data_IF_926924769094
#
_entry.id   IF_926924769094
#
_cell.length_a   1.000
_cell.length_b   1.000
_cell.length_c   1.000
_cell.angle_alpha   90.00
_cell.angle_beta   90.00
_cell.angle_gamma   90.00
#
_symmetry.space_group_name_H-M   'P 1'
#
loop_
_entity.id
_entity.type
_entity.pdbx_description
1 polymer ?
#
# COMPACT_ATOMS: atom_id res chain seq x y z
N UNK A 1 -8.50 15.46 -7.67
CA UNK A 1 -8.57 14.72 -6.38
C UNK A 1 -9.32 14.43 -5.93
N UNK A 2 -8.99 12.76 -6.08
CA UNK A 2 -9.87 11.74 -5.46
C UNK A 2 -9.24 10.82 -4.28
N UNK A 3 -10.04 10.45 -3.23
CA UNK A 3 -10.48 9.89 -2.41
C UNK A 3 -10.46 8.13 -2.45
N UNK A 4 -9.13 7.50 -1.78
CA UNK A 4 -9.47 6.17 -1.46
C UNK A 4 -9.30 5.77 -0.10
N UNK A 5 -9.25 4.09 0.08
CA UNK A 5 -9.20 3.90 1.24
C UNK A 5 -7.82 2.67 1.28
N UNK A 6 -7.08 2.69 2.19
CA UNK A 6 -6.43 1.61 2.15
C UNK A 6 -6.20 1.03 3.41
N UNK A 7 -6.21 -0.04 3.24
CA UNK A 7 -6.57 -0.89 4.88
C UNK A 7 -5.41 -1.45 5.28
N UNK A 8 -5.25 -1.51 6.24
CA UNK A 8 -4.05 -2.20 7.13
C UNK A 8 -4.08 -2.79 8.83
N UNK A 9 -3.38 -4.51 8.99
CA UNK A 9 -3.59 -4.20 10.20
C UNK A 9 -2.63 -3.55 11.25
N UNK A 10 -3.28 -3.11 12.24
CA UNK A 10 -2.24 -1.91 13.59
C UNK A 10 -1.49 -2.82 13.47
N UNK A 11 -1.30 -3.96 13.81
CA UNK A 11 0.07 -4.59 14.18
C UNK A 11 0.90 -5.01 13.01
N UNK A 12 0.69 -4.74 11.74
CA UNK A 12 2.10 -5.23 10.71
C UNK A 12 2.24 -3.28 10.30
N UNK A 13 0.90 -3.06 10.28
CA UNK A 13 1.30 -1.52 9.79
C UNK A 13 0.44 -0.43 10.21
N UNK A 14 0.66 0.37 11.40
CA UNK A 14 -0.26 1.29 11.92
C UNK A 14 -0.08 3.12 11.52
N UNK A 15 -1.33 3.78 11.71
CA UNK A 15 -0.66 5.02 11.14
C UNK A 15 0.29 6.06 12.46
N UNK A 16 -0.10 5.48 13.71
CA UNK A 16 1.11 5.87 14.40
C UNK A 16 2.80 5.48 13.69
N UNK A 17 2.97 4.59 12.97
CA UNK A 17 4.07 4.52 12.88
C UNK A 17 4.11 4.89 11.32
N UNK A 18 3.17 5.14 10.42
CA UNK A 18 3.25 6.13 9.27
C UNK A 18 3.53 8.21 9.58
N UNK A 19 3.04 7.99 11.11
CA UNK A 19 3.18 9.62 11.36
C UNK A 19 4.57 9.78 12.12
N UNK A 20 5.39 8.47 12.42
CA UNK A 20 6.90 9.12 12.67
C UNK A 20 7.85 9.00 11.53
N UNK A 21 7.28 7.94 10.37
CA UNK A 21 8.05 7.55 9.84
C UNK A 21 8.07 8.82 8.71
N UNK A 22 7.21 9.55 8.61
CA UNK A 22 6.66 10.38 7.56
C UNK A 22 5.82 10.17 6.00
N UNK A 23 6.61 8.57 5.77
CA UNK A 23 6.31 8.29 4.53
C UNK A 23 6.76 6.93 4.42
N UNK A 24 6.04 6.17 3.48
CA UNK A 24 6.36 4.47 3.53
C UNK A 24 6.07 4.12 2.06
N UNK A 25 6.44 2.99 1.82
CA UNK A 25 5.97 2.54 0.67
C UNK A 25 4.38 1.86 0.67
N UNK A 26 3.73 1.71 0.47
CA UNK A 26 2.32 0.89 0.18
C UNK A 26 2.74 -0.39 -0.22
N UNK A 27 3.27 -1.64 0.21
CA UNK A 27 3.59 -2.70 -0.98
C UNK A 27 2.59 -4.00 -0.06
N UNK A 28 3.22 -5.04 -0.62
CA UNK A 28 1.93 -6.52 -0.16
C UNK A 28 0.57 -6.07 -1.01
N UNK A 29 0.35 -5.44 -1.70
CA UNK A 29 -0.60 -5.59 -2.63
C UNK A 29 -0.48 -6.79 -3.82
N UNK A 30 -1.56 -7.43 -3.34
CA UNK A 30 -1.32 -8.74 -4.19
C UNK A 30 -2.96 -9.22 -5.04
N UNK A 31 -3.69 -7.85 -5.47
CA UNK A 31 -5.18 -8.07 -5.88
C UNK A 31 -4.81 -6.93 -7.12
N UNK A 32 -5.16 -7.37 -8.29
CA UNK A 32 -5.15 -6.96 -9.42
C UNK A 32 -5.90 -5.77 -9.72
N UNK A 33 -7.23 -5.49 -9.14
CA UNK A 33 -8.05 -4.41 -9.27
C UNK A 33 -6.99 -3.44 -8.08
N UNK A 34 -7.09 -3.62 -7.11
CA UNK A 34 -6.24 -2.65 -6.07
C UNK A 34 -4.93 -2.06 -6.66
N UNK A 35 -4.41 -2.67 -7.45
CA UNK A 35 -2.90 -2.52 -7.69
C UNK A 35 -3.52 -1.48 -9.10
N UNK A 36 -4.33 -2.30 -9.70
CA UNK A 36 -4.77 -1.12 -11.37
C UNK A 36 -5.44 0.01 -10.93
N UNK A 37 -6.06 0.07 -9.35
CA UNK A 37 -6.00 1.34 -9.06
C UNK A 37 -4.80 2.38 -9.06
N UNK A 38 -4.10 2.13 -8.22
CA UNK A 38 -2.73 2.48 -7.80
C UNK A 38 -1.83 2.68 -8.66
N UNK A 39 -1.74 2.15 -10.11
CA UNK A 39 -0.76 2.07 -11.21
C UNK A 39 -1.95 3.39 -12.07
N UNK A 40 -2.90 3.43 -12.02
CA UNK A 40 -3.63 4.21 -13.32
C UNK A 40 -4.22 5.21 -12.96
N UNK A 41 -4.97 5.41 -11.14
CA UNK A 41 -5.76 6.21 -11.19
C UNK A 41 -5.36 7.16 -10.16
N UNK A 42 -4.70 6.96 -9.44
CA UNK A 42 -3.95 7.62 -8.01
C UNK A 42 -3.17 8.70 -8.53
N UNK A 43 -3.26 9.79 -7.83
CA UNK A 43 -2.47 10.66 -8.56
C UNK A 43 -1.47 11.07 -7.05
N UNK A 44 -0.57 12.20 -7.73
CA UNK A 44 0.14 13.34 -5.99
C UNK A 44 -1.07 13.94 -5.66
N UNK A 45 -1.40 14.03 -4.35
CA UNK A 45 -2.13 14.30 -3.98
C UNK A 45 -3.14 14.27 -3.55
N UNK A 46 -4.10 13.45 -3.80
CA UNK A 46 -5.09 12.29 -3.43
C UNK A 46 -5.06 11.60 -1.85
N UNK A 47 -6.04 11.98 -1.18
CA UNK A 47 -6.39 11.76 0.05
C UNK A 47 -6.73 10.06 0.22
N UNK A 48 -5.86 9.79 1.25
CA UNK A 48 -5.62 8.44 1.97
C UNK A 48 -6.77 8.32 2.69
N UNK A 49 -8.07 7.29 3.02
CA UNK A 49 -8.60 6.96 4.23
C UNK A 49 -7.90 5.80 5.00
N UNK A 50 -7.20 5.89 5.98
CA UNK A 50 -6.67 4.65 6.31
C UNK A 50 -7.05 4.02 7.43
N UNK A 51 -7.91 2.82 7.16
CA UNK A 51 -8.31 1.85 7.68
C UNK A 51 -7.99 0.63 8.70
N UNK A 52 -7.83 0.67 10.09
CA UNK A 52 -7.70 -0.46 10.72
C UNK A 52 -8.59 -1.46 10.21
N UNK A 53 -8.06 -2.87 9.53
CA UNK A 53 -8.66 -4.11 9.68
C UNK A 53 -7.93 -5.20 10.23
N UNK A 54 -9.13 -6.08 10.56
CA UNK A 54 -8.93 -7.29 11.67
C UNK A 54 -8.23 -6.86 13.03
N UNK A 55 -8.72 -5.60 13.29
CA UNK A 55 -8.55 -4.53 14.73
C UNK A 55 -10.07 -4.45 15.28
N UNK A 56 -9.60 -4.40 16.76
CA UNK A 56 -11.47 -4.46 17.47
C UNK A 56 -11.17 -2.87 18.50
N UNK A 57 -11.42 -1.53 17.71
CA UNK A 57 -12.93 -1.89 16.59
C UNK A 57 -12.10 -1.61 15.18
N UNK A 58 -12.81 -1.63 14.31
CA UNK A 58 -12.05 -1.42 12.79
C UNK A 58 -12.60 -0.58 12.29
N UNK A 59 -11.74 0.14 11.74
CA UNK A 59 -12.08 1.38 11.51
C UNK A 59 -11.37 2.41 10.85
N UNK A 60 -11.71 3.77 10.03
CA UNK A 60 -10.82 4.98 9.45
C UNK A 60 -10.43 5.36 10.71
N UNK A 61 -8.96 5.27 10.96
CA UNK A 61 -8.53 6.00 11.96
C UNK A 61 -7.73 7.33 11.47
N UNK A 62 -7.74 7.81 10.60
CA UNK A 62 -6.90 9.19 9.94
C UNK A 62 -6.89 8.69 8.09
N UNK A 63 -6.26 9.67 8.03
CA UNK A 63 -5.87 10.66 6.63
C UNK A 63 -4.45 10.74 6.46
N UNK A 64 -3.73 9.94 5.39
CA UNK A 64 -2.59 10.24 4.44
C UNK A 64 -2.85 10.80 3.26
N UNK A 65 -1.94 10.97 2.76
CA UNK A 65 -1.62 11.77 1.21
C UNK A 65 -0.72 11.08 0.01
N UNK A 66 -1.15 10.66 -1.00
CA UNK A 66 -0.26 9.60 -2.26
C UNK A 66 0.96 11.06 -1.99
N UNK A 67 2.08 10.93 -1.44
CA UNK A 67 3.21 12.08 -1.97
C UNK A 67 4.01 11.00 -2.93
N UNK A 68 3.99 10.04 -3.58
CA UNK A 68 4.45 9.23 -4.54
C UNK A 68 3.60 8.48 -5.26
N UNK A 69 3.97 7.96 -7.17
CA UNK A 69 3.37 7.63 -7.52
C UNK A 69 3.99 5.92 -7.75
N UNK A 70 2.66 5.03 -7.90
CA UNK A 70 3.17 3.64 -7.59
C UNK A 70 4.64 3.20 -7.93
N UNK A 71 5.43 2.40 -7.39
CA UNK A 71 6.74 1.76 -7.70
C UNK A 71 7.00 0.34 -7.62
N UNK A 72 7.80 -0.19 -8.35
CA UNK A 72 8.08 -1.90 -8.52
C UNK A 72 7.89 -2.28 -6.65
N UNK A 73 7.06 -2.71 -6.34
CA UNK A 73 7.04 -3.39 -4.92
C UNK A 73 7.81 -4.37 -4.90
N UNK A 74 9.06 -4.13 -3.95
CA UNK A 74 10.48 -4.82 -3.59
C UNK A 74 10.38 -5.98 -3.29
N UNK A 75 9.49 -6.16 -2.40
CA UNK A 75 9.10 -7.56 -1.88
C UNK A 75 8.72 -8.43 -2.75
N UNK A 76 8.38 -8.42 -4.17
CA UNK A 76 7.73 -9.35 -5.02
C UNK A 76 9.18 -10.23 -5.69
N UNK A 77 9.69 -9.60 -5.04
CA UNK A 77 11.49 -9.98 -5.74
C UNK A 77 12.52 -10.80 -4.51
N UNK A 78 11.98 -10.73 -3.44
CA UNK A 78 12.75 -11.07 -2.76
C UNK A 78 11.88 -12.96 -1.81
N UNK A 79 12.96 -13.67 -2.18
CA UNK A 79 12.02 -15.22 -1.32
C UNK A 79 12.10 -15.05 -0.02
N UNK A 80 12.18 -14.52 0.81
CA UNK A 80 12.08 -14.49 1.86
C UNK A 80 10.87 -14.01 2.27
N UNK A 81 10.50 -13.04 1.71
CA UNK A 81 9.31 -11.99 1.50
C UNK A 81 7.66 -13.03 1.54
N UNK A 82 6.86 -13.24 2.58
CA UNK A 82 5.72 -13.37 2.37
C UNK A 82 5.20 -12.99 0.94
N UNK A 83 5.81 -11.58 0.00
CA UNK A 83 4.45 -11.34 -0.38
C UNK A 83 5.57 -11.57 -1.82
N UNK A 84 6.36 -12.50 -2.05
CA UNK A 84 7.70 -12.90 -3.06
C UNK A 84 5.96 -13.30 -4.32
N UNK A 85 7.01 -13.37 -5.07
CA UNK A 85 6.31 -13.62 -6.48
C UNK A 85 7.06 -14.07 -7.92
N UNK A 86 7.18 -15.55 -7.88
CA UNK A 86 8.24 -16.41 -8.66
C UNK A 86 7.91 -15.73 -9.78
N UNK A 87 6.70 -15.47 -10.36
CA UNK A 87 6.25 -15.29 -11.99
C UNK A 87 6.93 -13.62 -12.09
N UNK A 88 6.94 -12.46 -10.97
CA UNK A 88 7.41 -11.37 -11.27
C UNK A 88 8.74 -11.19 -11.41
N UNK A 89 9.39 -10.35 -12.58
CA UNK A 89 11.11 -10.27 -13.19
C UNK A 89 11.33 -8.69 -12.35
N UNK A 90 12.17 -8.64 -12.50
CA UNK A 90 12.84 -6.87 -12.09
C UNK A 90 12.42 -6.34 -13.74
N UNK A 91 12.62 -6.62 -14.80
CA UNK A 91 12.34 -5.81 -16.64
C UNK A 91 10.76 -6.37 -16.11
N UNK A 92 10.04 -7.14 -15.58
CA UNK A 92 8.20 -6.94 -16.03
C UNK A 92 7.62 -7.12 -14.67
N UNK A 93 7.88 -6.45 -13.58
CA UNK A 93 7.24 -6.05 -12.15
C UNK A 93 5.49 -6.58 -12.45
N UNK A 94 4.86 -7.28 -11.36
CA UNK A 94 3.75 -7.70 -11.54
C UNK A 94 2.79 -6.91 -10.49
N UNK A 95 3.85 -6.15 -9.55
CA UNK A 95 3.20 -6.06 -8.10
C UNK A 95 3.68 -4.07 -7.74
N UNK A 96 2.70 -3.55 -7.87
CA UNK A 96 3.67 -2.14 -7.68
C UNK A 96 2.23 -0.96 -6.39
#
# INVERSE_FOLDING_TARGET
MKYWLFKSEPETYSIDKLKKEKSTLWDGVRNYQARNFMINDMQLGDLVLFYHSNANPPGIIGLAEISELAQPDPSQFNKSSPYYDPKSSIDKPRWH
#
